data_IF_467454566168
#
_entry.id   IF_467454566168
#
_cell.length_a   1.000
_cell.length_b   1.000
_cell.length_c   1.000
_cell.angle_alpha   90.00
_cell.angle_beta   90.00
_cell.angle_gamma   90.00
#
_symmetry.space_group_name_H-M   'P 1'
#
loop_
_entity.id
_entity.type
_entity.pdbx_description
1 polymer ?
#
# COMPACT_ATOMS: atom_id res chain seq x y z
N UNK A 1 5.45 0.38 15.99
CA UNK A 1 4.39 0.54 15.13
C UNK A 1 5.24 1.10 13.66
N UNK A 2 5.14 0.55 12.76
CA UNK A 2 5.69 0.96 11.11
C UNK A 2 4.43 2.02 10.26
N UNK A 3 3.68 1.25 10.27
CA UNK A 3 2.35 1.84 9.86
C UNK A 3 0.99 1.71 10.32
N UNK A 4 -0.21 2.40 10.01
CA UNK A 4 -1.70 1.84 10.48
C UNK A 4 -2.13 2.00 9.29
N UNK A 5 -2.99 1.36 8.75
CA UNK A 5 -4.44 1.49 7.71
C UNK A 5 -6.07 1.21 8.40
N UNK A 6 -6.65 2.74 9.25
CA UNK A 6 -7.18 2.71 10.26
C UNK A 6 -6.86 1.79 11.50
N UNK A 7 -7.92 0.44 11.35
CA UNK A 7 -7.47 -0.32 12.78
C UNK A 7 -6.14 -1.66 12.10
N UNK A 8 -5.90 -1.44 11.40
CA UNK A 8 -4.63 -2.66 11.07
C UNK A 8 -3.66 -1.68 11.24
N UNK A 9 -2.84 -2.34 12.37
CA UNK A 9 -1.42 -1.83 12.77
C UNK A 9 -0.58 -2.78 11.67
N UNK A 10 0.72 -2.30 11.18
CA UNK A 10 1.91 -2.72 10.04
C UNK A 10 3.00 -2.96 11.50
N UNK A 11 3.51 -4.09 11.94
CA UNK A 11 4.74 -4.05 13.11
C UNK A 11 5.06 -5.35 12.80
N UNK A 12 6.46 -5.67 13.42
CA UNK A 12 6.98 -6.87 13.05
C UNK A 12 6.11 -8.15 13.45
N UNK A 13 5.44 -8.19 14.60
CA UNK A 13 4.13 -8.97 14.72
C UNK A 13 3.21 -9.58 14.03
N UNK A 14 2.73 -8.61 12.63
CA UNK A 14 1.96 -8.59 12.07
C UNK A 14 2.68 -8.46 10.75
N UNK A 15 2.63 -8.02 10.03
CA UNK A 15 2.64 -7.13 8.20
C UNK A 15 4.03 -6.33 8.51
N UNK A 16 5.27 -6.60 8.96
CA UNK A 16 6.46 -5.84 8.44
C UNK A 16 6.79 -5.39 7.37
N UNK A 17 6.28 -4.19 6.64
CA UNK A 17 6.78 -3.82 5.44
C UNK A 17 8.49 -4.11 4.94
N UNK A 18 8.88 -4.16 4.25
CA UNK A 18 10.26 -3.83 4.22
C UNK A 18 10.52 -2.84 3.01
N UNK A 19 9.65 -2.30 2.39
CA UNK A 19 9.98 -1.53 1.54
C UNK A 19 8.61 -0.53 1.44
N UNK A 20 8.61 0.65 1.31
CA UNK A 20 7.37 1.48 0.85
C UNK A 20 7.84 2.41 -0.24
N UNK A 21 6.65 2.27 -1.53
CA UNK A 21 7.11 3.47 -2.81
C UNK A 21 5.97 4.24 -2.48
N UNK A 22 6.37 5.29 -2.81
CA UNK A 22 5.10 6.07 -2.88
C UNK A 22 4.95 7.18 -4.33
N UNK A 23 3.75 7.05 -5.21
CA UNK A 23 4.06 7.62 -5.95
C UNK A 23 2.84 8.73 -6.39
N UNK A 24 3.21 9.74 -6.68
CA UNK A 24 2.37 10.72 -6.83
C UNK A 24 2.25 11.34 -7.85
N UNK A 25 1.33 11.99 -8.74
CA UNK A 25 0.84 12.22 -9.90
C UNK A 25 1.02 14.04 -10.08
N UNK A 26 1.28 14.62 -10.83
CA UNK A 26 1.36 16.41 -10.81
C UNK A 26 0.46 16.08 -12.14
N UNK A 27 -0.94 17.21 -12.22
CA UNK A 27 -1.48 16.79 -13.82
C UNK A 27 -0.75 18.45 -14.21
N UNK A 28 0.14 18.35 -15.17
CA UNK A 28 0.62 19.68 -15.76
C UNK A 28 0.25 19.53 -17.28
N UNK A 29 -1.25 20.06 -17.94
CA UNK A 29 -1.40 20.16 -19.57
C UNK A 29 -0.85 20.65 -20.22
N UNK A 30 -0.11 20.77 -21.21
CA UNK A 30 0.24 22.00 -21.95
C UNK A 30 -1.03 22.54 -23.62
N UNK A 31 -1.00 23.74 -23.18
CA UNK A 31 -1.86 24.35 -24.40
C UNK A 31 -0.79 25.03 -25.10
N UNK A 32 -0.76 24.62 -26.05
CA UNK A 32 -0.23 25.45 -27.21
C UNK A 32 -0.86 26.52 -27.81
N UNK A 33 -0.17 27.95 -28.19
CA UNK A 33 -0.32 28.93 -28.50
C UNK A 33 0.26 29.53 -29.83
N UNK A 34 -0.20 30.22 -30.97
CA UNK A 34 0.44 30.03 -31.75
C UNK A 34 1.40 31.39 -31.74
N UNK A 35 2.40 30.91 -32.41
CA UNK A 35 3.59 31.98 -32.38
C UNK A 35 4.94 32.05 -31.10
N UNK A 36 4.08 31.59 -30.00
CA UNK A 36 4.47 31.42 -28.85
C UNK A 36 4.82 30.04 -27.98
N UNK A 37 5.57 29.90 -26.99
CA UNK A 37 5.75 28.68 -26.25
C UNK A 37 4.65 28.41 -25.66
N UNK A 38 4.23 26.75 -25.81
CA UNK A 38 3.42 26.66 -24.71
C UNK A 38 3.21 26.61 -23.40
N UNK A 39 2.14 26.90 -22.88
CA UNK A 39 1.68 27.44 -21.45
C UNK A 39 1.29 25.97 -20.73
N UNK A 40 1.71 25.95 -19.80
CA UNK A 40 1.38 24.78 -18.67
C UNK A 40 0.45 25.25 -17.99
N UNK A 41 -0.42 24.38 -17.42
CA UNK A 41 -1.87 24.78 -16.32
C UNK A 41 -1.24 23.93 -15.43
N UNK A 42 -1.11 24.23 -13.84
CA UNK A 42 -0.99 23.37 -12.60
C UNK A 42 -3.16 23.26 -12.84
N UNK A 43 -3.35 21.37 -12.79
CA UNK A 43 -4.39 21.39 -12.45
C UNK A 43 -4.94 20.46 -10.81
N UNK A 44 -4.20 20.41 -10.73
CA UNK A 44 -3.36 19.93 -9.11
C UNK A 44 -3.23 18.74 -9.05
N UNK A 45 -3.61 17.83 -8.08
CA UNK A 45 -2.68 16.61 -7.96
C UNK A 45 -3.52 15.53 -7.97
N UNK A 46 -2.54 14.71 -9.24
CA UNK A 46 -3.36 13.45 -9.59
C UNK A 46 -3.71 12.41 -8.77
N UNK A 47 -3.13 11.01 -9.20
CA UNK A 47 -3.92 9.92 -8.48
C UNK A 47 -2.61 9.89 -7.66
N UNK A 48 -2.72 8.75 -6.67
CA UNK A 48 -1.56 8.48 -5.72
C UNK A 48 -1.74 7.51 -4.82
N UNK A 49 -0.55 6.90 -5.19
CA UNK A 49 -0.62 5.25 -5.23
C UNK A 49 1.05 5.13 -3.99
N UNK A 50 0.18 4.16 -3.02
CA UNK A 50 1.12 3.42 -1.99
C UNK A 50 1.01 2.45 -2.37
N UNK A 51 2.41 1.52 -2.30
CA UNK A 51 3.35 0.29 -2.81
C UNK A 51 3.85 -0.20 -1.87
N UNK A 52 3.27 -1.21 -0.33
CA UNK A 52 3.57 -1.62 0.24
C UNK A 52 4.69 -2.89 -0.25
N UNK A 53 5.77 -3.51 0.13
CA UNK A 53 6.78 -4.60 -0.31
C UNK A 53 6.93 -5.23 1.29
N UNK A 54 7.28 -6.56 0.84
CA UNK A 54 7.55 -7.15 2.55
C UNK A 54 7.52 -8.30 2.25
N UNK A 55 8.09 -9.51 3.12
CA UNK A 55 8.38 -10.84 3.62
C UNK A 55 7.74 -11.32 4.45
N UNK A 56 6.44 -12.23 4.61
CA UNK A 56 5.78 -12.96 6.18
C UNK A 56 6.57 -14.09 5.60
N UNK A 57 6.84 -14.52 7.52
CA UNK A 57 6.88 -16.16 7.47
C UNK A 57 5.62 -16.39 9.10
N UNK A 58 4.66 -17.11 8.46
CA UNK A 58 4.12 -17.12 9.39
C UNK A 58 4.25 -17.92 10.50
N UNK A 59 4.98 -18.58 10.63
CA UNK A 59 5.26 -19.81 11.83
C UNK A 59 5.58 -18.12 12.59
N UNK A 60 6.37 -16.91 12.65
CA UNK A 60 6.99 -15.84 13.68
C UNK A 60 6.11 -14.98 13.37
N UNK A 61 5.42 -14.56 12.58
CA UNK A 61 4.52 -13.50 11.99
C UNK A 61 2.47 -13.69 12.17
N UNK A 62 2.66 -14.99 12.43
CA UNK A 62 1.27 -15.15 12.78
C UNK A 62 0.29 -14.68 10.73
N UNK A 63 0.92 -14.94 9.91
CA UNK A 63 1.07 -14.15 8.81
C UNK A 63 -0.27 -14.57 7.54
N UNK A 64 -1.29 -15.85 8.19
CA UNK A 64 -2.32 -16.68 6.93
C UNK A 64 -3.62 -15.46 7.87
N UNK A 65 -3.39 -15.22 9.04
CA UNK A 65 -4.82 -14.39 9.40
C UNK A 65 -4.73 -12.89 9.02
N UNK A 66 -3.37 -12.32 8.76
CA UNK A 66 -3.16 -10.73 8.84
C UNK A 66 -3.18 -10.69 7.12
N UNK A 67 -2.82 -11.64 6.25
CA UNK A 67 -3.15 -11.19 4.95
C UNK A 67 -5.00 -11.30 4.64
N UNK A 68 -5.43 -12.76 5.34
CA UNK A 68 -6.87 -12.46 5.43
C UNK A 68 -7.44 -10.94 6.07
N UNK A 69 -7.11 -10.65 7.18
CA UNK A 69 -7.81 -9.38 7.31
C UNK A 69 -7.82 -8.26 6.40
N UNK A 70 -6.27 -7.81 5.95
CA UNK A 70 -6.66 -7.28 4.86
C UNK A 70 -7.49 -7.35 3.40
N UNK A 71 -7.34 -8.57 3.53
CA UNK A 71 -8.61 -8.83 2.22
C UNK A 71 -10.24 -8.17 2.97
N UNK A 72 -10.43 -8.54 3.45
CA UNK A 72 -12.01 -8.45 4.11
C UNK A 72 -11.85 -6.97 4.54
N UNK A 73 -11.08 -5.91 4.76
CA UNK A 73 -10.76 -4.61 4.37
C UNK A 73 -11.10 -4.26 3.30
N UNK A 74 -10.13 -5.12 2.33
CA UNK A 74 -10.43 -4.35 1.19
C UNK A 74 -11.68 -4.78 0.51
N UNK A 75 -12.46 -5.52 1.05
CA UNK A 75 -13.76 -6.24 0.11
C UNK A 75 -14.66 -5.37 0.86
N UNK A 76 -14.63 -4.67 2.46
CA UNK A 76 -15.38 -3.46 2.85
C UNK A 76 -15.75 -2.19 1.74
N UNK A 77 -14.47 -2.11 1.29
CA UNK A 77 -14.51 -1.22 0.09
C UNK A 77 -14.65 0.28 -0.12
N UNK A 78 -14.43 0.05 2.06
CA UNK A 78 -14.37 1.69 2.06
C UNK A 78 -13.05 2.80 2.61
N UNK A 79 -12.55 3.56 2.60
CA UNK A 79 -11.37 4.32 2.49
C UNK A 79 -10.92 4.37 4.07
N UNK A 80 -9.60 3.95 4.35
CA UNK A 80 -9.02 3.90 5.83
C UNK A 80 -8.08 5.22 5.96
N UNK A 81 -8.24 5.81 7.27
CA UNK A 81 -6.54 6.78 7.56
C UNK A 81 -5.38 5.61 7.75
N UNK A 82 -4.74 6.45 6.75
CA UNK A 82 -3.20 6.21 6.86
C UNK A 82 -1.92 6.99 7.73
N UNK A 83 -1.34 6.17 8.34
CA UNK A 83 -0.41 6.62 8.87
C UNK A 83 0.64 6.13 9.74
N UNK A 84 1.67 6.83 9.88
CA UNK A 84 3.08 6.30 10.02
C UNK A 84 3.33 6.10 11.32
N UNK A 85 4.28 5.47 11.88
CA UNK A 85 4.59 5.21 13.26
C UNK A 85 5.41 6.10 13.24
N UNK A 86 6.18 7.55 12.45
CA UNK A 86 6.67 8.65 12.99
C UNK A 86 5.32 9.67 13.14
N UNK A 87 4.41 9.21 13.34
CA UNK A 87 3.50 10.43 13.18
C UNK A 87 2.75 11.25 12.07
N UNK A 88 3.47 10.96 10.81
CA UNK A 88 3.06 11.01 9.65
C UNK A 88 1.29 10.88 9.33
N UNK A 89 0.65 11.80 9.04
CA UNK A 89 -0.74 11.62 8.69
C UNK A 89 -0.74 11.59 6.66
N UNK A 90 -0.85 10.72 6.14
CA UNK A 90 -0.90 10.41 4.58
C UNK A 90 -2.26 10.64 3.96
N UNK A 91 -3.40 10.63 4.91
CA UNK A 91 -4.66 11.28 4.37
C UNK A 91 -5.89 9.57 4.54
N UNK A 92 -6.67 9.83 3.77
CA UNK A 92 -7.74 8.66 3.48
C UNK A 92 -7.27 7.67 2.40
N UNK A 93 -7.15 6.27 2.65
CA UNK A 93 -6.35 5.31 1.31
C UNK A 93 -7.68 4.31 1.09
N UNK A 94 -7.62 3.77 -0.11
CA UNK A 94 -8.63 2.55 -0.42
C UNK A 94 -7.57 1.18 -0.63
N UNK A 95 -7.71 -0.08 -0.44
CA UNK A 95 -6.70 -1.22 -1.01
C UNK A 95 -7.08 -1.32 -2.45
N UNK A 96 -6.57 -1.10 -3.08
CA UNK A 96 -6.92 -0.89 -4.59
C UNK A 96 -6.23 -2.11 -5.19
N UNK A 97 -5.34 -3.47 -4.61
CA UNK A 97 -4.80 -4.41 -4.74
C UNK A 97 -4.42 -4.91 -3.32
N UNK A 98 -4.84 -6.74 -3.22
CA UNK A 98 -3.40 -7.59 -2.70
C UNK A 98 -3.04 -8.17 -3.26
N UNK A 99 -1.69 -8.57 -3.26
CA UNK A 99 -0.93 -9.48 -4.04
C UNK A 99 -0.16 -10.46 -2.91
N UNK A 100 0.03 -11.66 -3.05
CA UNK A 100 0.38 -12.41 -2.05
C UNK A 100 1.37 -14.00 -2.62
N UNK A 101 2.51 -14.26 -2.90
CA UNK A 101 3.21 -15.40 -2.98
C UNK A 101 3.53 -15.96 -2.09
N UNK A 102 3.25 -17.38 -2.21
CA UNK A 102 3.23 -18.23 -0.96
C UNK A 102 4.66 -19.28 -1.80
N UNK A 103 5.75 -19.15 -1.30
CA UNK A 103 6.86 -19.93 -1.09
C UNK A 103 7.20 -20.74 0.07
N UNK A 104 7.99 -22.09 -0.44
CA UNK A 104 8.52 -22.87 0.37
C UNK A 104 7.57 -23.61 1.64
N UNK A 105 6.51 -24.40 0.69
CA UNK A 105 5.92 -25.07 1.54
C UNK A 105 5.56 -26.36 2.32
N UNK A 106 5.09 -26.37 3.67
CA UNK A 106 5.69 -27.63 4.49
C UNK A 106 4.88 -28.69 4.35
N UNK A 107 4.72 -30.03 4.39
CA UNK A 107 4.08 -31.21 4.23
C UNK A 107 2.57 -31.15 3.96
N UNK A 108 1.91 -30.11 4.95
CA UNK A 108 0.41 -29.67 5.02
C UNK A 108 -0.08 -28.91 3.95
N UNK A 109 0.78 -28.46 2.77
CA UNK A 109 0.92 -27.37 1.65
C UNK A 109 1.02 -25.92 2.51
N UNK A 110 0.93 -25.37 3.58
CA UNK A 110 0.52 -23.92 4.04
C UNK A 110 2.01 -23.67 3.81
N UNK A 111 2.16 -22.63 3.01
CA UNK A 111 3.19 -21.28 2.77
C UNK A 111 4.47 -21.02 4.16
N UNK A 112 5.26 -21.22 4.31
CA UNK A 112 6.41 -20.89 4.98
C UNK A 112 7.06 -19.52 4.44
N UNK A 113 6.82 -18.92 3.34
CA UNK A 113 6.94 -17.77 3.08
C UNK A 113 6.56 -17.26 2.39
N UNK A 114 6.02 -15.92 2.49
CA UNK A 114 4.63 -15.34 1.78
C UNK A 114 5.67 -13.82 1.21
N UNK A 115 5.46 -13.54 0.39
CA UNK A 115 6.01 -12.21 -0.43
C UNK A 115 4.85 -11.63 -1.09
#
# INVERSE_FOLDING_TARGET
>A
MMLALGMFVFMRQTLPHQTMQRESDYRWPSNSRIGKRDAFQFLGVGEENITLAGVLYPELTGGKLTMTTLRLMAEEGRAWPLLDGTGMIYGMYVISRVSETGSIFFADGTPRKID
#
